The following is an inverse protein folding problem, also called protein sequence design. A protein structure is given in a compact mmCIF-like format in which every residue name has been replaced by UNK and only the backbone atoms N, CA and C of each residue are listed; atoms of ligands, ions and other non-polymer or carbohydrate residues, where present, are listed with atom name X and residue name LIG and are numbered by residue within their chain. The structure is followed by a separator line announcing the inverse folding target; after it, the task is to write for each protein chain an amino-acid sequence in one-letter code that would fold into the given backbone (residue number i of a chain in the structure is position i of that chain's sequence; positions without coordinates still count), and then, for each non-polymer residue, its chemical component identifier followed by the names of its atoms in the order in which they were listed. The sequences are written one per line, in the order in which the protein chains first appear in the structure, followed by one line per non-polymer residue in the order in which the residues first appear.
data_IF_309644521469
#
_entry.id   IF_309644521469
#
_cell.length_a   1.000
_cell.length_b   1.000
_cell.length_c   1.000
_cell.angle_alpha   90.00
_cell.angle_beta   90.00
_cell.angle_gamma   90.00
#
_symmetry.space_group_name_H-M   'P 1'
#
loop_
_entity.id
_entity.type
_entity.pdbx_description
1 polymer ?
#
# COMPACT_ATOMS: atom_id res chain seq x y z
N UNK A 1 56.43 41.42 -12.14
CA UNK A 1 55.14 41.11 -11.14
C UNK A 1 55.93 41.18 -9.72
N UNK A 2 55.59 41.99 -8.76
CA UNK A 2 56.13 42.75 -7.90
C UNK A 2 55.55 41.20 -6.68
N UNK A 3 56.37 41.19 -6.21
CA UNK A 3 56.33 39.91 -4.56
C UNK A 3 55.44 40.99 -3.82
N UNK A 4 53.96 40.77 -3.69
CA UNK A 4 53.55 41.38 -2.49
C UNK A 4 53.83 40.39 -1.12
N UNK A 5 55.13 40.59 -0.67
CA UNK A 5 55.10 40.08 0.58
C UNK A 5 53.68 40.92 1.85
N UNK A 6 52.99 39.99 2.08
CA UNK A 6 52.30 39.62 2.60
C UNK A 6 52.59 40.39 4.45
N UNK A 7 51.75 41.86 4.73
CA UNK A 7 52.33 42.22 6.18
C UNK A 7 52.95 40.78 7.58
N UNK A 8 53.71 41.70 8.33
CA UNK A 8 54.24 40.57 9.52
C UNK A 8 52.51 40.13 10.26
N UNK A 9 52.30 39.13 10.91
CA UNK A 9 51.13 38.93 11.65
C UNK A 9 50.94 39.49 12.80
N UNK A 10 50.54 40.12 13.24
CA UNK A 10 49.82 41.00 14.52
C UNK A 10 49.45 39.75 15.55
N UNK A 11 50.52 40.50 16.77
CA UNK A 11 50.29 39.47 18.03
C UNK A 11 48.84 39.95 19.03
N UNK A 12 48.21 38.95 18.81
CA UNK A 12 46.75 39.03 19.70
C UNK A 12 47.16 38.13 20.73
N UNK A 13 46.13 37.99 22.21
CA UNK A 13 46.21 37.69 23.28
C UNK A 13 45.08 36.95 22.95
N UNK A 14 45.58 35.74 23.19
CA UNK A 14 44.40 34.51 22.76
C UNK A 14 44.16 33.25 24.10
N UNK A 15 43.07 33.57 24.60
CA UNK A 15 42.97 32.63 25.59
C UNK A 15 43.45 31.18 25.99
N UNK A 16 44.02 30.62 27.06
CA UNK A 16 44.94 29.66 26.99
C UNK A 16 44.66 28.31 25.98
N UNK A 17 43.10 27.90 26.20
CA UNK A 17 42.66 26.99 25.87
C UNK A 17 42.44 26.72 24.17
N UNK A 18 42.57 28.37 23.13
CA UNK A 18 42.58 28.54 21.92
C UNK A 18 43.89 28.50 21.99
N UNK A 19 44.93 28.65 22.21
CA UNK A 19 46.51 28.58 21.69
C UNK A 19 46.97 26.87 21.01
N UNK A 20 46.58 26.32 20.84
CA UNK A 20 46.88 25.01 19.88
C UNK A 20 46.43 24.93 18.69
N UNK A 21 45.30 25.74 18.57
CA UNK A 21 44.09 25.68 17.78
C UNK A 21 44.91 26.87 16.38
N UNK A 22 45.17 28.35 17.28
CA UNK A 22 45.29 29.12 17.09
C UNK A 22 47.01 28.73 16.11
N UNK A 23 47.89 27.76 16.96
CA UNK A 23 49.21 27.51 16.02
C UNK A 23 49.00 26.87 15.35
N UNK A 24 47.94 25.83 15.11
CA UNK A 24 47.78 25.14 14.10
C UNK A 24 46.99 25.95 12.83
N UNK A 25 46.20 26.73 13.21
CA UNK A 25 46.19 27.83 12.08
C UNK A 25 47.13 28.77 11.45
N UNK A 26 47.50 29.31 12.42
CA UNK A 26 49.15 30.24 11.77
C UNK A 26 50.19 29.30 10.75
N UNK A 27 50.08 28.16 11.35
CA UNK A 27 50.77 27.38 10.30
C UNK A 27 50.16 27.00 9.08
N UNK A 28 49.18 26.77 9.37
CA UNK A 28 48.41 26.34 7.91
C UNK A 28 48.30 27.08 7.44
N UNK A 29 48.37 28.96 7.74
CA UNK A 29 47.94 30.08 6.97
C UNK A 29 49.59 30.46 6.38
N UNK A 30 50.58 30.04 6.74
CA UNK A 30 52.07 30.09 6.20
C UNK A 30 52.13 29.31 5.27
N UNK A 31 51.84 28.33 5.47
CA UNK A 31 51.80 27.04 4.29
C UNK A 31 50.91 27.42 3.26
N UNK A 32 50.40 28.10 3.22
CA UNK A 32 49.19 29.02 2.06
C UNK A 32 48.02 27.65 1.77
N UNK A 33 47.96 26.70 2.93
CA UNK A 33 46.66 26.13 2.65
C UNK A 33 45.48 26.73 2.89
N UNK A 34 45.55 28.11 3.63
CA UNK A 34 44.31 28.35 3.96
C UNK A 34 43.15 28.45 3.51
N UNK A 35 43.34 28.25 1.54
CA UNK A 35 42.15 28.88 0.69
C UNK A 35 41.83 27.15 0.40
N UNK A 36 42.75 26.47 0.28
CA UNK A 36 42.52 24.89 0.41
C UNK A 36 41.24 24.47 1.59
N UNK A 37 41.39 24.82 2.75
CA UNK A 37 40.77 24.27 3.82
C UNK A 37 39.52 25.64 3.48
N UNK A 38 39.57 26.35 3.44
CA UNK A 38 37.93 27.48 3.28
C UNK A 38 37.58 26.78 1.88
N UNK A 39 37.74 26.43 0.76
CA UNK A 39 37.86 26.13 0.16
C UNK A 39 36.43 24.65 0.33
N UNK A 40 37.29 23.70 0.76
CA UNK A 40 36.75 22.13 1.11
C UNK A 40 35.46 22.42 2.69
N UNK A 41 35.32 23.88 3.00
CA UNK A 41 35.06 23.98 4.02
C UNK A 41 33.18 24.79 3.15
N UNK A 42 33.58 25.45 2.36
CA UNK A 42 32.52 25.49 1.11
C UNK A 42 31.91 25.19 0.57
N UNK A 43 32.18 23.81 0.20
CA UNK A 43 32.38 22.27 -0.60
C UNK A 43 31.30 21.55 0.70
N UNK A 44 31.79 21.46 1.80
CA UNK A 44 31.16 20.57 2.73
C UNK A 44 29.99 21.84 2.98
N UNK A 45 30.02 22.73 3.11
CA UNK A 45 28.45 23.55 3.50
C UNK A 45 27.39 23.17 2.58
N UNK A 46 28.10 23.54 0.93
CA UNK A 46 26.92 23.26 -0.39
C UNK A 46 26.64 21.89 -0.29
N UNK A 47 27.53 20.98 0.23
CA UNK A 47 27.27 19.41 0.45
C UNK A 47 25.46 19.36 1.57
N UNK A 48 25.66 19.85 2.14
CA UNK A 48 24.63 19.97 3.56
C UNK A 48 23.68 20.92 2.79
N UNK A 49 23.70 21.73 2.26
CA UNK A 49 22.59 22.33 1.92
C UNK A 49 21.88 21.85 0.87
N UNK A 50 22.65 21.19 -0.20
CA UNK A 50 21.84 19.85 -1.00
C UNK A 50 21.41 19.28 -0.91
N UNK A 51 21.42 18.16 0.41
CA UNK A 51 21.35 17.41 0.96
C UNK A 51 20.11 17.34 2.43
N UNK A 52 20.19 19.11 2.76
CA UNK A 52 19.00 19.30 3.34
C UNK A 52 17.91 19.74 2.26
N UNK A 53 17.68 19.06 0.95
CA UNK A 53 16.70 19.44 0.74
C UNK A 53 15.36 18.46 0.97
N UNK A 54 15.11 18.56 2.80
CA UNK A 54 13.99 18.34 3.41
C UNK A 54 13.75 19.76 3.47
N UNK A 55 12.98 19.91 2.48
CA UNK A 55 12.08 21.08 1.96
C UNK A 55 11.12 20.47 2.71
N UNK A 56 10.61 20.27 3.95
CA UNK A 56 9.52 20.54 5.19
C UNK A 56 8.89 21.95 5.15
N UNK A 57 9.12 22.48 4.07
CA UNK A 57 7.70 23.93 3.47
C UNK A 57 6.66 23.62 2.86
N UNK A 58 5.81 23.50 3.00
CA UNK A 58 4.43 23.58 2.48
C UNK A 58 4.09 23.75 0.99
N UNK A 59 5.45 24.48 0.41
CA UNK A 59 5.59 24.27 -1.38
C UNK A 59 6.50 23.10 -1.98
N UNK A 60 6.80 22.40 -1.02
CA UNK A 60 7.81 21.39 -1.35
C UNK A 60 7.07 20.51 -2.59
N UNK A 61 7.79 19.98 -3.52
CA UNK A 61 6.78 20.01 -4.78
C UNK A 61 6.27 18.24 -4.72
N UNK A 62 7.08 17.23 -3.52
CA UNK A 62 7.00 16.35 -3.76
C UNK A 62 5.83 16.54 -2.66
N UNK A 63 5.76 17.43 -1.58
CA UNK A 63 4.36 17.53 -0.54
C UNK A 63 2.96 18.37 -1.72
N UNK A 64 3.00 18.99 -2.63
CA UNK A 64 2.07 18.96 -3.41
C UNK A 64 1.77 18.24 -4.05
N UNK A 65 2.88 17.03 -4.69
CA UNK A 65 1.96 15.72 -5.08
C UNK A 65 1.79 15.31 -4.27
N UNK A 66 1.84 15.33 -3.08
CA UNK A 66 1.13 13.88 -2.24
C UNK A 66 -0.30 14.16 -1.67
N UNK A 67 -0.14 16.06 -1.84
CA UNK A 67 -1.71 16.71 -1.82
C UNK A 67 -2.92 16.03 -2.79
N UNK A 68 -2.28 16.18 -3.83
CA UNK A 68 -2.80 16.20 -5.38
C UNK A 68 -3.36 14.75 -4.63
N UNK A 69 -2.68 13.95 -5.26
CA UNK A 69 -2.85 11.90 -4.77
C UNK A 69 -3.98 12.03 -3.58
N UNK A 70 -3.98 12.90 -2.53
CA UNK A 70 -4.60 12.78 -1.23
C UNK A 70 -6.18 13.06 -1.72
N UNK A 71 -6.28 14.18 -2.08
CA UNK A 71 -7.66 15.09 -2.61
C UNK A 71 -8.19 14.33 -3.78
N UNK A 72 -7.64 13.41 -5.18
CA UNK A 72 -8.29 12.43 -5.94
C UNK A 72 -8.83 11.19 -5.11
N UNK A 73 -7.72 10.79 -4.10
CA UNK A 73 -8.43 9.55 -3.39
C UNK A 73 -9.89 9.74 -2.98
N UNK A 74 -9.81 11.14 -2.08
CA UNK A 74 -10.84 11.47 -0.83
C UNK A 74 -11.89 11.46 -1.99
N UNK A 75 -12.12 12.18 -3.06
CA UNK A 75 -13.03 12.14 -4.46
C UNK A 75 -13.78 10.81 -4.67
N UNK A 76 -12.37 10.05 -5.08
CA UNK A 76 -12.60 7.94 -5.42
C UNK A 76 -13.53 7.85 -4.32
N UNK A 77 -13.32 7.78 -3.02
CA UNK A 77 -13.79 7.25 -2.28
C UNK A 77 -15.33 8.51 -1.65
N UNK A 78 -15.36 9.28 -1.87
CA UNK A 78 -16.48 9.90 -1.71
C UNK A 78 -17.87 9.79 -3.14
N UNK A 79 -17.24 9.59 -3.82
CA UNK A 79 -18.09 9.29 -5.38
C UNK A 79 -18.04 7.40 -4.83
N UNK A 80 -17.71 6.52 -4.29
CA UNK A 80 -18.10 5.77 -3.80
C UNK A 80 -19.11 5.29 -2.45
N UNK A 81 -19.12 6.16 -1.94
CA UNK A 81 -20.02 6.45 -0.85
C UNK A 81 -21.31 6.61 -1.16
N UNK A 82 -21.16 7.51 -1.95
CA UNK A 82 -22.73 8.16 -2.59
C UNK A 82 -22.87 7.11 -3.48
N UNK A 83 -22.35 6.13 -4.28
CA UNK A 83 -23.09 4.74 -5.09
C UNK A 83 -23.43 4.02 -4.20
N UNK A 84 -22.63 3.78 -2.80
CA UNK A 84 -23.23 2.91 -1.73
C UNK A 84 -24.80 3.05 -1.46
N UNK A 85 -24.50 4.67 -0.82
CA UNK A 85 -25.69 5.50 -0.31
C UNK A 85 -26.94 5.45 -1.31
N UNK A 86 -26.69 5.55 -2.30
CA UNK A 86 -28.04 5.35 -3.42
C UNK A 86 -28.34 3.98 -3.68
N UNK A 87 -27.63 3.04 -3.76
CA UNK A 87 -27.88 1.74 -3.01
C UNK A 87 -28.54 0.88 -2.39
N UNK A 88 -27.98 1.37 -0.75
CA UNK A 88 -29.22 1.35 0.04
C UNK A 88 -30.31 1.83 0.26
N UNK A 89 -30.52 3.13 -0.34
CA UNK A 89 -31.89 3.63 -0.68
C UNK A 89 -32.72 2.95 -1.58
N UNK A 90 -31.89 2.12 -2.59
CA UNK A 90 -33.01 1.74 -3.70
C UNK A 90 -33.71 -0.08 -3.34
N UNK A 91 -32.57 -0.43 -2.34
CA UNK A 91 -32.86 -1.61 -1.43
C UNK A 91 -34.02 -1.52 -0.52
N UNK A 92 -33.73 -0.15 0.17
CA UNK A 92 -34.43 0.14 1.54
C UNK A 92 -36.28 0.57 0.36
N UNK A 93 -36.37 1.37 -0.20
CA UNK A 93 -37.43 1.66 -0.79
C UNK A 93 -38.37 0.73 -1.31
N UNK A 94 -37.68 -0.70 -2.26
CA UNK A 94 -37.75 -1.68 -2.42
C UNK A 94 -38.75 -2.76 -1.57
N UNK A 95 -38.01 -2.29 -0.10
CA UNK A 95 -38.60 -3.02 0.99
C UNK A 95 -39.56 -2.37 1.77
N UNK A 96 -39.81 -1.14 1.52
CA UNK A 96 -40.51 -0.23 2.19
C UNK A 96 -41.96 -0.48 1.11
N UNK A 97 -41.81 -0.45 -0.26
CA UNK A 97 -42.87 -0.82 -1.13
C UNK A 97 -43.07 -2.41 -0.94
N UNK A 98 -42.92 -2.71 -0.24
CA UNK A 98 -42.71 -4.62 0.02
C UNK A 98 -43.02 -5.15 1.81
N UNK A 99 -44.43 -4.83 1.43
CA UNK A 99 -44.85 -6.00 3.34
C UNK A 99 -44.78 -4.71 4.46
N UNK A 100 -45.49 -4.21 4.29
CA UNK A 100 -46.11 -4.13 5.98
C UNK A 100 -47.48 -4.98 5.45
N UNK A 101 -47.58 -6.02 5.19
CA UNK A 101 -49.41 -6.77 5.23
C UNK A 101 -49.13 -8.06 4.99
N UNK A 102 -49.30 -8.94 6.25
CA UNK A 102 -49.64 -9.90 6.55
C UNK A 102 -51.12 -10.84 5.89
N UNK A 103 -50.95 -10.63 4.29
CA UNK A 103 -51.88 -11.29 3.26
C UNK A 103 -51.50 -11.89 2.26
N UNK A 104 -51.04 -12.95 2.14
CA UNK A 104 -50.78 -13.61 0.82
C UNK A 104 -51.65 -13.08 -0.51
N UNK A 105 -51.53 -12.27 -1.46
CA UNK A 105 -51.57 -12.68 -2.92
C UNK A 105 -50.92 -13.61 -3.32
N UNK A 106 -51.46 -14.78 -3.95
CA UNK A 106 -51.16 -15.84 -4.75
C UNK A 106 -50.66 -15.26 -6.34
N UNK A 107 -49.81 -14.19 -6.11
CA UNK A 107 -48.92 -14.09 -7.71
C UNK A 107 -48.48 -15.12 -8.36
N UNK A 108 -48.47 -15.84 -9.80
CA UNK A 108 -48.15 -16.71 -10.12
C UNK A 108 -47.05 -16.21 -11.18
N UNK A 109 -45.91 -16.22 -10.18
CA UNK A 109 -44.60 -16.06 -11.07
C UNK A 109 -44.29 -16.92 -12.40
N UNK A 110 -44.22 -16.35 -13.27
CA UNK A 110 -43.42 -17.00 -14.42
C UNK A 110 -42.16 -16.94 -14.31
N UNK A 111 -42.23 -18.48 -14.42
CA UNK A 111 -40.72 -19.19 -14.05
C UNK A 111 -39.95 -18.74 -14.98
N UNK A 112 -38.84 -17.55 -14.33
CA UNK A 112 -38.11 -17.78 -15.10
C UNK A 112 -37.05 -18.92 -14.83
N UNK A 113 -37.37 -20.08 -15.19
CA UNK A 113 -36.30 -20.78 -15.30
C UNK A 113 -35.02 -20.71 -16.08
N UNK A 114 -34.19 -20.03 -14.51
CA UNK A 114 -32.60 -20.34 -14.95
C UNK A 114 -31.77 -21.50 -14.61
N UNK A 115 -31.22 -21.79 -16.21
CA UNK A 115 -30.66 -22.92 -17.18
C UNK A 115 -30.09 -23.35 -15.63
N UNK A 116 -30.40 -24.54 -15.04
CA UNK A 116 -29.49 -24.72 -13.79
C UNK A 116 -28.04 -25.14 -14.25
N UNK A 117 -27.52 -24.31 -14.33
CA UNK A 117 -25.79 -24.41 -14.77
C UNK A 117 -25.21 -25.90 -14.28
N UNK A 118 -25.16 -26.80 -15.09
CA UNK A 118 -24.67 -27.96 -14.64
C UNK A 118 -22.60 -27.71 -14.48
N UNK A 119 -22.68 -27.58 -13.06
CA UNK A 119 -21.24 -27.55 -12.85
C UNK A 119 -20.26 -28.77 -13.44
N UNK A 120 -18.66 -28.43 -13.80
CA UNK A 120 -18.31 -29.38 -14.40
C UNK A 120 -16.97 -29.67 -13.03
N UNK A 121 -16.54 -30.91 -12.97
CA UNK A 121 -15.51 -31.34 -12.44
C UNK A 121 -14.28 -29.60 -12.34
N UNK A 122 -13.50 -29.80 -11.43
CA UNK A 122 -12.66 -28.31 -11.10
C UNK A 122 -11.53 -29.08 -11.32
N UNK A 123 -10.02 -28.56 -11.95
CA UNK A 123 -8.90 -28.62 -11.39
C UNK A 123 -8.56 -27.73 -9.58
N UNK A 124 -7.84 -28.39 -9.01
CA UNK A 124 -7.56 -26.96 -7.61
C UNK A 124 -6.79 -26.08 -8.12
N UNK A 125 -6.58 -25.69 -9.35
CA UNK A 125 -6.31 -24.11 -9.83
C UNK A 125 -7.28 -23.33 -10.21
N UNK A 126 -8.23 -23.88 -10.60
CA UNK A 126 -9.58 -23.42 -10.68
C UNK A 126 -11.00 -23.11 -9.63
N UNK A 127 -10.82 -24.02 -9.08
CA UNK A 127 -11.61 -23.97 -7.63
C UNK A 127 -11.01 -23.45 -6.37
N UNK A 128 -9.76 -23.46 -6.38
CA UNK A 128 -9.59 -22.40 -5.34
C UNK A 128 -9.86 -21.14 -5.41
N UNK A 129 -9.75 -20.18 -6.51
CA UNK A 129 -10.51 -18.63 -6.63
C UNK A 129 -12.19 -18.62 -6.65
N UNK A 130 -12.78 -19.81 -6.60
CA UNK A 130 -14.38 -19.58 -6.43
C UNK A 130 -14.51 -19.81 -5.12
N UNK A 131 -13.39 -20.42 -4.14
CA UNK A 131 -14.13 -21.17 -2.73
C UNK A 131 -13.11 -19.66 -2.17
N UNK A 132 -12.47 -18.64 -3.00
CA UNK A 132 -11.55 -17.78 -2.44
C UNK A 132 -10.47 -17.97 -1.16
N UNK A 133 -9.93 -19.05 -1.54
CA UNK A 133 -8.68 -19.46 -1.46
C UNK A 133 -7.42 -19.77 -2.80
N UNK A 134 -5.78 -19.74 -1.78
CA UNK A 134 -5.25 -20.22 -2.70
C UNK A 134 -5.17 -21.46 -2.95
N UNK A 135 -4.74 -22.23 -4.09
CA UNK A 135 -4.35 -23.36 -4.74
C UNK A 135 -3.38 -23.94 -3.60
N UNK A 136 -2.52 -23.91 -3.21
CA UNK A 136 -1.88 -24.67 -1.76
C UNK A 136 -2.92 -24.05 -0.50
N UNK A 137 -3.53 -23.39 -0.05
CA UNK A 137 -4.33 -23.77 1.08
C UNK A 137 -5.59 -24.49 1.04
N UNK A 138 -5.79 -24.83 -0.39
CA UNK A 138 -6.80 -25.87 -0.55
C UNK A 138 -6.10 -27.43 -0.63
N UNK A 139 -5.13 -27.46 -1.07
CA UNK A 139 -4.62 -28.97 -0.66
C UNK A 139 -4.70 -28.93 0.70
N UNK A 140 -4.13 -28.05 1.58
CA UNK A 140 -3.69 -28.35 2.84
C UNK A 140 -5.23 -28.50 4.07
N UNK A 141 -5.76 -27.69 3.40
CA UNK A 141 -7.88 -27.77 4.23
C UNK A 141 -7.91 -29.29 3.55
N UNK A 142 -7.79 -29.87 2.70
CA UNK A 142 -8.27 -30.82 2.39
C UNK A 142 -7.40 -32.20 3.02
N UNK A 143 -5.85 -31.76 3.00
CA UNK A 143 -5.41 -32.59 4.15
C UNK A 143 -6.05 -32.96 5.39
N UNK A 144 -5.76 -31.81 6.01
CA UNK A 144 -6.30 -31.64 7.42
C UNK A 144 -7.77 -32.32 7.54
N UNK A 145 -8.55 -32.17 6.70
CA UNK A 145 -10.42 -32.82 7.42
C UNK A 145 -10.90 -33.69 6.51
N UNK A 146 -11.55 -34.01 6.94
CA UNK A 146 -12.26 -35.47 6.09
C UNK A 146 -12.91 -35.38 5.47
N UNK A 147 -13.18 -35.85 4.20
CA UNK A 147 -14.30 -35.76 2.90
C UNK A 147 -15.25 -34.94 3.17
N UNK A 148 -16.14 -35.51 4.32
CA UNK A 148 -17.52 -35.02 4.65
C UNK A 148 -17.22 -33.72 5.25
N UNK A 149 -16.19 -33.14 6.23
CA UNK A 149 -16.15 -31.81 6.34
C UNK A 149 -15.57 -31.22 5.37
N UNK A 150 -14.74 -31.38 4.57
CA UNK A 150 -14.09 -30.56 3.39
C UNK A 150 -15.61 -30.27 2.45
N UNK A 151 -16.42 -31.24 1.83
CA UNK A 151 -17.24 -31.32 1.28
C UNK A 151 -18.31 -30.11 2.29
N UNK A 152 -18.72 -30.04 3.40
CA UNK A 152 -19.57 -29.08 3.77
C UNK A 152 -18.60 -27.60 4.29
N UNK A 153 -17.04 -27.92 4.39
CA UNK A 153 -16.38 -26.32 4.11
C UNK A 153 -16.21 -25.83 3.08
N UNK A 154 -16.37 -26.67 1.60
CA UNK A 154 -16.24 -25.87 0.47
C UNK A 154 -17.76 -25.69 -0.26
N UNK A 155 -18.98 -26.17 0.59
CA UNK A 155 -20.32 -25.85 0.10
C UNK A 155 -20.24 -24.09 1.12
N UNK A 156 -20.37 -24.26 2.26
CA UNK A 156 -20.42 -23.28 2.76
C UNK A 156 -19.53 -21.74 2.24
N UNK A 157 -18.74 -21.81 1.18
CA UNK A 157 -17.82 -21.37 0.14
C UNK A 157 -18.12 -20.57 -0.64
N UNK A 158 -18.07 -21.77 -1.53
CA UNK A 158 -19.11 -21.82 -3.05
C UNK A 158 -20.22 -20.91 -2.66
N UNK A 159 -20.44 -19.65 -3.75
CA UNK A 159 -21.00 -19.08 -4.08
C UNK A 159 -22.22 -19.42 -4.41
N UNK A 160 -22.82 -21.06 -5.22
CA UNK A 160 -23.52 -21.15 -5.49
C UNK A 160 -24.46 -22.97 -4.27
N UNK A 161 -23.64 -22.50 -3.09
CA UNK A 161 -23.54 -23.55 -1.74
C UNK A 161 -23.63 -24.87 -2.86
N UNK A 162 -22.63 -25.38 -3.42
CA UNK A 162 -21.89 -26.53 -3.39
C UNK A 162 -20.73 -27.13 -3.14
N UNK A 163 -21.16 -28.45 -2.71
CA UNK A 163 -20.17 -28.95 -2.10
C UNK A 163 -18.94 -29.78 -3.27
N UNK A 164 -17.77 -29.56 -2.77
CA UNK A 164 -16.88 -30.09 -4.03
C UNK A 164 -16.18 -31.38 -3.08
N UNK A 165 -16.27 -32.79 -3.99
CA UNK A 165 -15.20 -33.70 -3.33
C UNK A 165 -14.53 -34.27 -4.20
N UNK A 166 -13.23 -34.32 -3.87
CA UNK A 166 -12.04 -34.56 -4.56
C UNK A 166 -11.85 -36.05 -5.19
N UNK A 167 -11.81 -36.50 -6.25
CA UNK A 167 -11.74 -37.78 -6.53
C UNK A 167 -10.06 -38.00 -7.03
N UNK A 168 -9.36 -39.37 -6.21
CA UNK A 168 -8.20 -39.66 -6.31
C UNK A 168 -7.64 -40.11 -7.86
N UNK A 169 -9.11 -40.40 -8.49
CA UNK A 169 -8.40 -41.35 -9.64
C UNK A 169 -8.45 -40.10 -10.73
N UNK A 170 -9.20 -38.94 -11.03
CA UNK A 170 -8.72 -38.18 -11.86
C UNK A 170 -8.36 -36.82 -11.72
N UNK A 171 -7.65 -36.69 -10.18
CA UNK A 171 -7.12 -35.79 -9.57
C UNK A 171 -8.07 -34.38 -9.81
N UNK A 172 -9.26 -34.64 -10.14
CA UNK A 172 -10.65 -33.61 -10.39
C UNK A 172 -11.65 -33.32 -8.83
N UNK A 173 -12.20 -32.19 -8.60
CA UNK A 173 -13.00 -31.80 -7.80
C UNK A 173 -14.48 -32.23 -8.29
N UNK A 174 -15.23 -32.41 -8.07
CA UNK A 174 -16.43 -33.11 -8.35
C UNK A 174 -17.24 -32.38 -7.43
N UNK A 175 -18.58 -31.89 -7.92
CA UNK A 175 -19.52 -31.16 -8.12
C UNK A 175 -20.83 -32.25 -6.58
N UNK A 176 -20.71 -32.27 -5.40
CA UNK A 176 -22.07 -32.97 -4.34
C UNK A 176 -22.83 -31.85 -4.11
N UNK A 177 -24.09 -32.31 -4.32
CA UNK A 177 -25.44 -31.37 -3.90
C UNK A 177 -26.01 -31.98 -2.24
#
# INVERSE_FOLDING_TARGET
MPDQKSPPSEMIRVPTALIPLVRRLSKLHREGHTIALLQGLEELISQFDSNIDIDVAPSSKSVLQLEEKLETKLEAISGQLEKLSRAISTISSANADGRYSNTRPRRQAHPYQQPQVELKPRTNESLAPRLGVTPQSLITERENRSDKEFISWSRHRDPMSTGWEFSQEDGLYHPVK
#
